data_IF_786453282290
#
_entry.id   IF_786453282290
#
_cell.length_a   1.000
_cell.length_b   1.000
_cell.length_c   1.000
_cell.angle_alpha   90.00
_cell.angle_beta   90.00
_cell.angle_gamma   90.00
#
_symmetry.space_group_name_H-M   'P 1'
#
loop_
_entity.id
_entity.type
_entity.pdbx_description
1 polymer ?
#
# COMPACT_ATOMS: atom_id res chain seq x y z
N UNK A 1 9.18 -10.21 12.21
CA UNK A 1 8.32 -11.04 11.27
C UNK A 1 8.82 -12.14 11.08
N UNK A 2 7.79 -13.13 11.05
CA UNK A 2 8.12 -14.37 10.39
C UNK A 2 7.20 -14.75 9.10
N UNK A 3 7.51 -14.97 7.79
CA UNK A 3 7.16 -15.37 6.50
C UNK A 3 5.96 -16.45 6.93
N UNK A 4 4.74 -16.10 6.42
CA UNK A 4 3.47 -16.93 6.04
C UNK A 4 3.25 -17.54 4.64
N UNK A 5 3.89 -18.28 4.45
CA UNK A 5 3.35 -18.63 3.08
C UNK A 5 2.25 -18.98 2.97
N UNK A 6 1.77 -19.84 3.86
CA UNK A 6 -0.08 -19.98 3.83
C UNK A 6 -1.06 -18.83 3.68
N UNK A 7 -0.49 -18.09 4.32
CA UNK A 7 -1.26 -15.96 4.08
C UNK A 7 -1.00 -15.54 2.99
N UNK A 8 0.00 -15.75 2.87
CA UNK A 8 0.46 -15.48 1.21
C UNK A 8 0.32 -15.57 -0.01
N UNK A 9 -0.52 -17.24 0.19
CA UNK A 9 -1.24 -17.72 -0.96
C UNK A 9 -2.50 -17.73 -0.64
N UNK A 10 -3.46 -17.89 0.17
CA UNK A 10 -4.60 -17.34 0.57
C UNK A 10 -5.28 -15.72 0.00
N UNK A 11 -4.44 -15.08 0.62
CA UNK A 11 -4.12 -13.91 -0.12
C UNK A 11 -4.10 -13.02 -1.62
N UNK A 12 -3.34 -13.87 -2.25
CA UNK A 12 -2.96 -14.28 -3.43
C UNK A 12 -4.44 -14.59 -4.24
N UNK A 13 -4.88 -16.25 -3.95
CA UNK A 13 -6.14 -16.28 -4.59
C UNK A 13 -7.32 -15.80 -4.31
N UNK A 14 -7.27 -15.27 -3.17
CA UNK A 14 -8.78 -14.10 -2.79
C UNK A 14 -8.32 -13.31 -3.86
N UNK A 15 -7.40 -12.32 -3.99
CA UNK A 15 -7.14 -11.29 -4.86
C UNK A 15 -7.73 -11.72 -6.55
N UNK A 16 -7.21 -12.63 -6.81
CA UNK A 16 -7.60 -13.19 -8.22
C UNK A 16 -9.35 -13.84 -7.96
N UNK A 17 -9.63 -14.15 -7.27
CA UNK A 17 -11.11 -14.12 -7.06
C UNK A 17 -11.84 -12.84 -7.01
N UNK A 18 -11.39 -11.78 -6.57
CA UNK A 18 -11.79 -10.48 -6.90
C UNK A 18 -11.62 -9.47 -7.99
N UNK A 19 -10.64 -10.53 -8.67
CA UNK A 19 -10.25 -10.02 -10.13
C UNK A 19 -10.85 -10.33 -10.99
N UNK A 20 -11.60 -11.75 -10.93
CA UNK A 20 -12.16 -12.25 -12.20
C UNK A 20 -13.77 -11.78 -12.15
N UNK A 21 -13.46 -9.87 -12.03
CA UNK A 21 -14.49 -8.81 -12.61
C UNK A 21 -13.97 -7.96 -13.84
N UNK A 22 -12.79 -8.68 -14.26
CA UNK A 22 -11.96 -7.98 -15.60
C UNK A 22 -11.34 -6.65 -15.31
N UNK A 23 -10.86 -6.16 -13.87
CA UNK A 23 -10.44 -5.15 -14.02
C UNK A 23 -8.91 -4.77 -13.19
N UNK A 24 -8.17 -6.05 -13.17
CA UNK A 24 -7.10 -5.46 -12.33
C UNK A 24 -5.60 -6.25 -13.42
N UNK A 25 -4.63 -5.14 -13.66
CA UNK A 25 -3.47 -5.46 -14.29
C UNK A 25 -3.01 -7.00 -13.43
N UNK A 26 -2.92 -8.34 -14.36
CA UNK A 26 -2.93 -9.27 -13.86
C UNK A 26 -1.40 -8.96 -13.20
N UNK A 27 -1.67 -9.63 -11.84
CA UNK A 27 0.05 -9.98 -11.29
C UNK A 27 0.33 -9.21 -10.10
N UNK A 28 -0.33 -7.33 -10.44
CA UNK A 28 0.50 -6.33 -9.18
C UNK A 28 -0.45 -6.31 -7.33
N UNK A 29 -1.05 -6.72 -7.73
CA UNK A 29 -2.40 -6.65 -7.05
C UNK A 29 -2.22 -7.95 -5.94
N UNK A 30 -2.16 -9.43 -6.83
CA UNK A 30 -2.23 -10.30 -6.32
C UNK A 30 -0.68 -10.65 -6.09
N UNK A 31 0.16 -10.06 -6.24
CA UNK A 31 1.55 -10.01 -5.36
C UNK A 31 1.61 -8.95 -4.30
N UNK A 32 0.84 -8.23 -4.57
CA UNK A 32 0.95 -6.88 -3.34
C UNK A 32 0.45 -7.97 -1.83
N UNK A 33 -0.73 -8.47 -2.69
CA UNK A 33 -1.84 -8.80 -1.46
C UNK A 33 -0.97 -9.91 -0.59
N UNK A 34 0.08 -10.68 -1.64
CA UNK A 34 0.62 -12.42 -1.08
C UNK A 34 1.68 -11.94 -0.26
N UNK A 35 2.43 -10.20 -0.45
CA UNK A 35 3.56 -9.95 0.35
C UNK A 35 2.95 -9.22 1.61
N UNK A 36 1.54 -8.46 1.55
CA UNK A 36 1.34 -8.06 2.63
C UNK A 36 1.26 -9.13 3.98
N UNK A 37 0.13 -10.23 2.89
CA UNK A 37 -0.39 -10.96 4.01
C UNK A 37 0.81 -12.20 4.60
N UNK A 38 1.64 -12.55 3.64
CA UNK A 38 3.18 -12.77 4.05
C UNK A 38 3.95 -12.56 4.85
N UNK A 39 3.67 -11.28 4.44
CA UNK A 39 5.11 -10.93 6.35
C UNK A 39 4.24 -10.72 7.77
N UNK A 40 2.90 -11.13 7.34
CA UNK A 40 1.66 -10.74 8.77
C UNK A 40 1.28 -9.26 8.99
N UNK A 41 1.30 -8.34 8.25
CA UNK A 41 1.01 -7.19 8.26
C UNK A 41 -0.51 -7.24 9.11
N UNK A 42 -1.06 -5.76 9.84
CA UNK A 42 -2.30 -5.68 10.43
C UNK A 42 -2.42 -4.72 10.57
N UNK A 43 -1.64 -3.49 9.73
CA UNK A 43 -1.66 -2.54 9.78
C UNK A 43 -1.66 -1.71 8.46
N UNK A 44 -2.18 -1.66 7.23
CA UNK A 44 -1.93 -1.90 6.07
C UNK A 44 -2.93 -0.48 5.50
N UNK A 45 -1.58 0.41 5.14
CA UNK A 45 -1.90 1.70 4.49
C UNK A 45 -1.73 1.67 3.27
N UNK A 46 -2.50 2.83 2.49
CA UNK A 46 -2.03 2.66 0.66
C UNK A 46 -2.58 4.28 0.40
N UNK A 47 -1.46 5.01 -0.43
CA UNK A 47 -1.52 6.50 -0.05
C UNK A 47 -1.86 6.17 -1.67
N UNK A 48 -3.51 6.58 -2.14
CA UNK A 48 -3.89 6.62 -3.80
C UNK A 48 -3.74 7.54 -4.08
N UNK A 49 -3.41 7.04 -5.60
CA UNK A 49 -3.41 7.87 -7.00
C UNK A 49 -4.72 8.87 -6.94
N UNK A 50 -4.66 9.06 -8.37
CA UNK A 50 -5.71 10.82 -8.30
C UNK A 50 -6.97 9.84 -8.87
N UNK A 51 -6.86 8.75 -9.38
CA UNK A 51 -7.95 7.85 -9.13
C UNK A 51 -8.36 7.06 -7.81
N UNK A 52 -8.16 7.29 -6.89
CA UNK A 52 -8.78 6.59 -5.56
C UNK A 52 -8.78 5.21 -5.49
N UNK A 53 -8.77 4.73 -4.68
CA UNK A 53 -8.99 3.42 -4.37
C UNK A 53 -9.46 2.42 -5.42
N UNK A 54 -8.66 1.71 -5.69
CA UNK A 54 -8.36 0.47 -6.95
C UNK A 54 -8.17 -0.87 -6.87
N UNK A 55 -7.60 -1.61 -7.91
CA UNK A 55 -6.93 -2.86 -7.77
C UNK A 55 -6.26 -3.35 -6.16
N UNK A 56 -5.41 -2.20 -6.08
CA UNK A 56 -4.64 -2.43 -4.76
C UNK A 56 -5.32 -2.41 -3.90
N UNK A 57 -5.94 -1.70 -3.65
CA UNK A 57 -7.31 -1.27 -2.47
C UNK A 57 -7.60 -3.07 -2.18
N UNK A 58 -8.15 -3.42 -2.82
CA UNK A 58 -9.05 -4.59 -2.95
C UNK A 58 -7.85 -6.02 -2.35
N UNK A 59 -6.76 -5.99 -2.84
CA UNK A 59 -5.50 -6.44 -2.49
C UNK A 59 -5.08 -6.51 -1.11
N UNK A 60 -4.97 -5.36 -0.47
CA UNK A 60 -4.66 -5.09 1.09
C UNK A 60 -5.72 -5.33 1.62
N UNK A 61 -7.51 -4.87 0.98
CA UNK A 61 -8.54 -5.81 1.84
C UNK A 61 -8.12 -7.52 2.01
N UNK A 62 -8.22 -7.57 0.95
CA UNK A 62 -7.86 -9.59 0.90
C UNK A 62 -6.66 -9.47 1.83
N UNK A 63 -5.79 -9.14 1.98
CA UNK A 63 -4.39 -9.77 2.56
C UNK A 63 -5.09 -9.39 4.24
N UNK A 64 -5.68 -7.95 4.58
CA UNK A 64 -6.19 -7.83 6.38
C UNK A 64 -7.13 -9.27 6.35
N UNK A 65 -8.00 -9.16 5.62
CA UNK A 65 -8.42 -10.43 5.88
C UNK A 65 -8.04 -12.33 6.39
N UNK A 66 -6.88 -12.00 5.87
CA UNK A 66 -5.86 -13.07 6.18
C UNK A 66 -5.48 -13.33 7.28
N UNK A 67 -4.98 -11.67 7.94
CA UNK A 67 -4.03 -11.62 9.17
C UNK A 67 -4.91 -11.13 10.05
N UNK A 68 -6.18 -11.09 9.58
CA UNK A 68 -6.88 -10.03 10.93
C UNK A 68 -6.39 -9.01 11.33
N UNK A 69 -5.95 -7.89 10.01
CA UNK A 69 -5.85 -6.56 10.18
C UNK A 69 -6.99 -5.79 9.60
N UNK A 70 -6.31 -4.61 9.55
CA UNK A 70 -7.13 -3.63 8.67
C UNK A 70 -6.01 -3.03 7.67
N UNK A 71 -7.08 -2.48 6.66
CA UNK A 71 -6.70 -1.74 5.55
C UNK A 71 -7.04 -0.20 5.61
N UNK A 72 -5.90 0.88 4.94
CA UNK A 72 -6.97 2.49 5.07
C UNK A 72 -6.04 2.91 3.70
N UNK A 73 -6.87 3.38 3.02
CA UNK A 73 -6.49 4.12 1.85
C UNK A 73 -6.74 5.47 1.95
N UNK A 74 -5.71 6.17 1.68
CA UNK A 74 -5.63 7.73 2.05
C UNK A 74 -5.72 8.20 0.56
N UNK A 75 -6.67 9.29 0.83
CA UNK A 75 -7.57 10.00 -0.11
C UNK A 75 -7.05 11.61 -0.44
N UNK A 76 -6.75 11.98 -1.50
CA UNK A 76 -6.61 13.53 -1.69
C UNK A 76 -7.78 14.39 -1.38
N UNK A 77 -8.57 13.95 -1.87
CA UNK A 77 -9.89 14.47 -1.71
C UNK A 77 -11.34 13.64 -1.71
N UNK A 78 -12.76 14.50 -1.88
CA UNK A 78 -14.15 14.48 -2.01
C UNK A 78 -14.42 13.51 -3.60
N UNK A 79 -14.00 14.35 -4.44
CA UNK A 79 -13.46 13.13 -5.97
C UNK A 79 -13.23 11.79 -5.57
N UNK A 80 -12.16 11.66 -5.26
CA UNK A 80 -11.41 10.18 -4.95
C UNK A 80 -12.03 9.43 -4.35
N UNK A 81 -12.70 9.94 -3.18
CA UNK A 81 -13.48 9.27 -2.06
C UNK A 81 -14.97 8.66 -2.80
N UNK A 82 -15.57 9.42 -3.79
CA UNK A 82 -16.88 9.23 -4.33
C UNK A 82 -16.12 8.25 -5.05
N UNK A 83 -15.34 8.83 -5.96
CA UNK A 83 -14.38 7.28 -7.20
C UNK A 83 -14.62 5.98 -6.83
N UNK A 84 -13.62 5.95 -5.46
CA UNK A 84 -13.44 4.59 -4.67
C UNK A 84 -14.62 4.05 -4.02
N UNK A 85 -16.08 4.86 -3.42
CA UNK A 85 -16.74 4.76 -2.64
C UNK A 85 -17.60 3.70 -4.08
N UNK A 86 -17.67 3.93 -5.21
CA UNK A 86 -18.23 3.30 -6.62
C UNK A 86 -17.41 1.81 -6.96
N UNK A 87 -16.09 2.26 -6.70
CA UNK A 87 -15.30 1.26 -6.95
C UNK A 87 -15.71 -0.04 -6.37
N UNK A 88 -14.96 0.07 -5.42
CA UNK A 88 -15.53 -0.83 -3.94
C UNK A 88 -16.53 -1.26 -3.89
N UNK A 89 -17.84 -0.37 -4.63
CA UNK A 89 -19.21 -0.87 -3.95
C UNK A 89 -19.41 -1.31 -2.25
N UNK A 90 -20.83 -1.63 -2.06
CA UNK A 90 -21.18 -1.19 -0.38
C UNK A 90 -20.24 -2.50 0.41
N UNK A 91 -20.00 -3.36 -0.57
CA UNK A 91 -19.08 -4.62 0.40
C UNK A 91 -17.70 -4.36 0.91
N UNK A 92 -17.19 -4.03 -0.36
CA UNK A 92 -15.64 -3.76 -0.06
C UNK A 92 -15.60 -2.48 0.40
N UNK A 93 -16.04 -1.55 0.66
CA UNK A 93 -16.14 0.10 1.66
C UNK A 93 -16.35 -0.24 3.07
N UNK A 94 -16.43 -1.12 3.08
CA UNK A 94 -16.49 -1.44 4.71
C UNK A 94 -15.50 -2.46 5.20
N UNK A 95 -14.93 -2.55 3.91
CA UNK A 95 -13.82 -3.11 4.16
C UNK A 95 -12.17 -2.51 4.64
N UNK A 96 -12.57 -1.53 4.23
CA UNK A 96 -10.90 -0.43 4.50
C UNK A 96 -11.60 0.63 4.53
N UNK A 97 -10.80 1.73 5.67
CA UNK A 97 -11.09 2.90 5.99
C UNK A 97 -10.67 3.95 4.62
N UNK A 98 -11.57 4.40 4.26
CA UNK A 98 -10.95 5.60 3.33
C UNK A 98 -10.86 6.98 4.16
N UNK A 99 -9.71 7.38 4.23
CA UNK A 99 -9.27 8.74 4.86
C UNK A 99 -9.11 9.43 4.11
N UNK A 100 -9.50 11.25 3.91
CA UNK A 100 -9.30 12.20 3.36
C UNK A 100 -8.03 12.72 4.18
N UNK A 101 -7.04 12.76 3.54
CA UNK A 101 -5.93 13.78 4.03
C UNK A 101 -4.45 13.99 3.25
N UNK A 102 -3.71 15.06 3.77
CA UNK A 102 -2.15 14.57 3.41
C UNK A 102 -1.31 13.28 3.92
N UNK A 103 -1.37 12.87 2.87
CA UNK A 103 -0.55 11.37 3.02
C UNK A 103 1.03 11.40 3.47
N UNK A 104 1.61 12.29 3.96
CA UNK A 104 3.05 12.67 4.42
C UNK A 104 2.52 12.80 6.35
N UNK A 105 1.38 13.91 6.43
CA UNK A 105 1.04 14.25 7.56
C UNK A 105 0.69 12.71 8.31
N UNK A 106 0.11 12.50 7.73
CA UNK A 106 -1.21 11.21 8.22
C UNK A 106 -0.37 9.79 8.63
N UNK A 107 0.86 9.71 7.56
CA UNK A 107 2.04 8.61 8.09
C UNK A 107 3.23 8.74 8.96
N UNK A 108 3.40 9.83 9.11
CA UNK A 108 3.97 10.88 10.21
C UNK A 108 3.27 10.86 11.75
N UNK A 109 2.57 10.67 11.70
CA UNK A 109 1.26 10.98 12.99
C UNK A 109 0.33 10.07 13.22
N UNK A 110 -0.47 9.64 12.65
CA UNK A 110 -1.79 8.66 12.75
C UNK A 110 -1.49 7.19 12.33
N UNK A 111 -0.58 7.10 11.16
CA UNK A 111 -0.03 5.70 10.69
C UNK A 111 1.43 5.64 11.18
N UNK A 112 2.16 5.81 12.03
CA UNK A 112 3.53 5.89 12.33
C UNK A 112 3.98 4.04 12.59
N UNK A 113 2.95 4.04 12.94
CA UNK A 113 3.14 2.23 13.61
C UNK A 113 2.71 1.47 12.65
N UNK A 114 2.31 1.70 10.94
CA UNK A 114 2.16 0.99 10.11
C UNK A 114 2.73 -0.27 9.83
N UNK A 115 2.58 -1.30 9.68
CA UNK A 115 3.61 -2.18 9.44
C UNK A 115 3.57 -2.84 8.17
N UNK A 116 2.99 -1.87 7.07
CA UNK A 116 2.90 -2.41 5.67
C UNK A 116 2.03 -1.30 5.34
N UNK A 117 2.98 -0.49 4.46
CA UNK A 117 2.70 0.63 3.73
C UNK A 117 2.88 0.60 1.73
N UNK A 118 1.88 1.02 1.03
CA UNK A 118 1.43 0.91 0.32
C UNK A 118 1.53 2.34 -0.73
N UNK A 119 2.75 2.55 -1.51
CA UNK A 119 2.49 4.23 -2.25
C UNK A 119 2.42 4.25 -3.73
N UNK A 120 1.36 4.68 -3.95
CA UNK A 120 1.43 4.89 -5.57
C UNK A 120 2.20 5.91 -5.90
N UNK A 121 3.50 5.88 -6.95
CA UNK A 121 4.33 6.62 -7.07
C UNK A 121 3.80 7.75 -8.80
N UNK A 122 2.98 7.49 -8.85
CA UNK A 122 2.04 8.39 -9.72
C UNK A 122 1.29 9.72 -9.30
N UNK A 123 1.10 9.31 -7.97
CA UNK A 123 0.82 10.62 -7.12
C UNK A 123 2.00 11.59 -6.67
N UNK A 124 1.18 13.21 -6.91
CA UNK A 124 2.45 13.90 -6.74
C UNK A 124 2.50 14.22 -5.10
N UNK A 125 3.78 14.05 -4.85
CA UNK A 125 4.57 14.46 -3.66
C UNK A 125 4.45 12.67 -3.17
N UNK A 126 4.79 11.99 -3.59
CA UNK A 126 4.98 10.09 -3.47
C UNK A 126 5.96 10.10 -3.18
N UNK A 127 7.61 10.87 -3.28
CA UNK A 127 9.14 10.78 -2.87
C UNK A 127 8.60 11.01 -1.25
N UNK A 128 7.65 12.71 -0.62
CA UNK A 128 7.78 12.53 0.74
C UNK A 128 6.55 11.70 1.07
N UNK A 129 4.94 11.05 1.20
CA UNK A 129 5.20 10.06 1.16
C UNK A 129 5.92 8.93 1.58
N UNK A 130 6.43 8.28 0.93
CA UNK A 130 7.46 7.36 0.63
C UNK A 130 8.26 7.68 2.05
N UNK A 131 8.74 8.72 2.06
CA UNK A 131 10.15 9.20 3.12
C UNK A 131 9.07 9.00 4.34
N UNK A 132 8.60 9.51 4.75
CA UNK A 132 7.08 9.50 5.69
C UNK A 132 6.81 7.55 6.71
N UNK A 133 6.81 7.53 4.96
CA UNK A 133 6.37 5.73 5.64
C UNK A 133 7.12 5.11 6.01
N UNK A 134 8.85 5.27 5.46
CA UNK A 134 10.26 4.74 5.87
C UNK A 134 9.63 5.31 7.37
N UNK A 135 10.24 6.21 7.81
CA UNK A 135 10.74 6.48 8.88
C UNK A 135 9.35 6.18 9.61
N UNK A 136 8.54 5.85 9.92
CA UNK A 136 7.37 4.98 10.40
C UNK A 136 7.44 3.98 10.70
N UNK A 137 7.96 2.92 9.26
CA UNK A 137 8.39 1.74 9.26
C UNK A 137 9.78 0.91 10.38
N UNK A 138 10.37 2.33 10.12
CA UNK A 138 11.59 1.91 11.02
C UNK A 138 11.47 2.02 12.65
N UNK A 139 10.24 2.58 13.14
CA UNK A 139 10.13 2.51 14.05
C UNK A 139 9.11 1.45 14.47
N UNK A 140 8.54 0.88 14.33
CA UNK A 140 7.30 0.00 13.99
C UNK A 140 8.15 -1.42 14.74
N UNK A 141 7.35 -1.98 16.00
CA UNK A 141 7.93 -3.13 16.29
C UNK A 141 8.25 -4.39 16.06
N UNK A 142 9.55 -4.71 15.41
CA UNK A 142 9.16 -5.61 14.71
C UNK A 142 10.26 -5.40 13.08
N UNK A 143 9.51 -4.14 12.54
CA UNK A 143 10.46 -3.61 11.16
C UNK A 143 8.91 -3.61 10.16
N UNK A 144 8.40 -2.66 9.61
CA UNK A 144 7.64 -2.41 8.59
C UNK A 144 8.18 -2.24 6.66
N UNK A 145 7.17 -2.94 6.13
CA UNK A 145 7.41 -2.70 5.01
C UNK A 145 6.92 -1.42 3.95
N UNK A 146 7.74 -1.01 3.37
CA UNK A 146 7.23 -0.33 2.34
C UNK A 146 7.45 -0.39 0.90
N UNK A 147 6.33 -0.25 -0.08
CA UNK A 147 6.15 -0.27 -1.44
C UNK A 147 5.86 0.67 -2.22
N UNK A 148 6.33 1.43 -2.87
CA UNK A 148 6.21 2.38 -3.52
C UNK A 148 6.15 1.27 -5.46
N UNK A 149 4.76 1.39 -6.06
CA UNK A 149 4.07 0.92 -7.07
C UNK A 149 4.27 2.02 -8.35
N UNK A 150 4.23 1.58 -9.39
CA UNK A 150 4.02 2.46 -10.62
C UNK A 150 5.37 3.77 -10.51
N UNK A 151 7.02 3.47 -9.81
CA UNK A 151 7.75 3.92 -9.72
C UNK A 151 8.36 4.12 -10.76
N UNK A 152 8.14 3.67 -11.71
CA UNK A 152 8.68 4.19 -13.24
C UNK A 152 8.12 4.55 -14.42
N UNK A 153 6.43 4.64 -14.29
CA UNK A 153 5.92 5.63 -15.18
C UNK A 153 6.08 7.10 -15.41
N UNK A 154 6.99 6.53 -16.15
CA UNK A 154 7.67 8.26 -16.46
C UNK A 154 8.91 7.87 -17.14
N UNK A 155 9.20 7.72 -18.57
CA UNK A 155 9.71 7.32 -19.29
C UNK A 155 10.60 8.61 -19.68
N UNK A 156 12.02 8.82 -18.63
CA UNK A 156 13.34 9.66 -18.90
C UNK A 156 13.74 10.00 -17.84
N UNK A 157 14.68 8.54 -17.62
CA UNK A 157 15.96 9.17 -17.23
C UNK A 157 16.55 9.49 -15.89
N UNK A 158 15.85 10.15 -14.43
CA UNK A 158 16.59 10.34 -13.74
C UNK A 158 16.16 9.31 -12.22
N UNK A 159 17.26 8.02 -12.35
CA UNK A 159 17.53 7.21 -11.82
C UNK A 159 17.37 8.02 -10.26
N UNK A 160 16.79 7.31 -9.08
CA UNK A 160 16.85 6.82 -7.59
C UNK A 160 18.30 7.45 -7.18
N UNK A 161 18.68 8.16 -6.98
CA UNK A 161 19.92 8.35 -6.29
C UNK A 161 20.11 8.56 -5.01
N UNK A 162 20.78 7.04 -4.35
CA UNK A 162 20.90 5.88 -3.62
C UNK A 162 22.11 6.95 -2.86
N UNK A 163 22.05 8.18 -1.95
CA UNK A 163 22.88 8.57 -1.20
C UNK A 163 22.98 7.65 0.09
N UNK A 164 23.69 6.74 0.03
CA UNK A 164 24.25 5.70 0.91
C UNK A 164 25.77 5.37 0.61
N UNK A 165 26.56 6.08 -0.52
CA UNK A 165 28.49 5.53 -0.52
C UNK A 165 28.91 6.09 1.10
N UNK A 166 29.33 5.01 1.69
CA UNK A 166 29.56 4.91 2.70
C UNK A 166 31.24 5.44 3.06
N UNK A 167 31.33 5.98 4.50
CA UNK A 167 32.56 5.84 5.12
C UNK A 167 33.90 5.01 4.26
N UNK A 168 34.69 5.44 4.08
CA UNK A 168 35.92 4.55 4.03
C UNK A 168 36.60 4.25 5.09
N UNK A 169 37.06 3.62 6.22
CA UNK A 169 38.73 3.82 6.87
C UNK A 169 39.79 2.79 5.44
N UNK A 170 40.49 3.13 5.87
CA UNK A 170 41.44 3.39 6.54
C UNK A 170 42.71 4.39 7.23
#
# INVERSE_FOLDING_TARGET
MAWSAENATKAYLRTLNLGNRGILEPGVAEFISALAAGTGARVMVEVCGDSGAGPTTLALIAAASQTGGHAVCILRGPEELHSSTRFLGPDHSRQVDLVLGDAEELLLREYRGADFVLVDCQVYGSERAFKAAQHGAAEAAGGGVVVGYNAMCGGSGDGFNDSSSGRRGV
#
